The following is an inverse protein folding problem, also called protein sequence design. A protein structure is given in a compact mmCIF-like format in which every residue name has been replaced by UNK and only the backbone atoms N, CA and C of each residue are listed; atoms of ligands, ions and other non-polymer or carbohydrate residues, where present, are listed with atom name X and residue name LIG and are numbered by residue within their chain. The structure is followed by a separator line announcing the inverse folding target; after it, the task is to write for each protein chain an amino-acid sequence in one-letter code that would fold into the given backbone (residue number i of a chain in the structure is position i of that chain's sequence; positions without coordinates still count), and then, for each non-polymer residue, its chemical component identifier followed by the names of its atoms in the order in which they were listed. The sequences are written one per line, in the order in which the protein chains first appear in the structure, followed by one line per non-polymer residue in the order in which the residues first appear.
data_IF_916351434365
#
_entry.id   IF_916351434365
#
_cell.length_a   1.000
_cell.length_b   1.000
_cell.length_c   1.000
_cell.angle_alpha   90.00
_cell.angle_beta   90.00
_cell.angle_gamma   90.00
#
_symmetry.space_group_name_H-M   'P 1'
#
loop_
_entity.id
_entity.type
_entity.pdbx_description
1 polymer ?
#
# COMPACT_ATOMS: atom_id res chain seq x y z
N UNK A 1 10.93 21.51 19.13
CA UNK A 1 12.28 20.47 19.50
C UNK A 1 12.77 20.58 17.52
N UNK A 2 14.19 19.28 17.71
CA UNK A 2 14.59 19.86 16.42
C UNK A 2 14.09 18.33 15.62
N UNK A 3 13.30 18.44 14.53
CA UNK A 3 12.79 17.60 13.52
C UNK A 3 13.49 17.27 12.53
N UNK A 4 13.83 15.89 11.86
CA UNK A 4 15.10 15.57 10.92
C UNK A 4 14.06 14.97 10.12
N UNK A 5 14.23 15.09 8.46
CA UNK A 5 13.40 14.55 7.10
C UNK A 5 14.87 14.30 6.46
N UNK A 6 14.80 13.14 6.84
CA UNK A 6 16.33 12.15 5.87
C UNK A 6 15.68 11.76 4.86
N UNK A 7 16.51 11.55 3.68
CA UNK A 7 16.07 11.15 1.86
C UNK A 7 15.45 9.32 2.10
N UNK A 8 14.56 9.41 1.63
CA UNK A 8 14.07 7.83 1.68
C UNK A 8 14.62 6.95 0.63
N UNK A 9 15.84 5.95 1.41
CA UNK A 9 16.44 5.14 0.80
C UNK A 9 16.08 3.83 0.43
N UNK A 10 14.99 3.17 0.55
CA UNK A 10 14.25 2.12 -0.34
C UNK A 10 14.74 2.16 -1.94
N UNK A 11 14.70 1.45 -2.38
CA UNK A 11 14.68 1.02 -3.94
C UNK A 11 13.21 1.59 -4.35
N UNK A 12 13.24 2.75 -5.55
CA UNK A 12 11.83 2.74 -6.41
C UNK A 12 11.34 3.92 -5.21
N UNK A 13 11.46 4.32 -3.85
CA UNK A 13 11.23 4.94 -3.25
C UNK A 13 11.42 6.76 -3.65
N UNK A 14 9.91 7.00 -3.80
CA UNK A 14 10.24 8.88 -4.28
C UNK A 14 9.53 9.74 -3.05
N UNK A 15 8.78 9.41 -2.48
CA UNK A 15 8.43 9.96 -1.41
C UNK A 15 9.31 11.04 -0.46
N UNK A 16 8.90 12.02 -0.10
CA UNK A 16 9.22 12.99 1.77
C UNK A 16 8.06 12.25 2.60
N UNK A 17 9.02 12.41 3.56
CA UNK A 17 7.96 12.50 4.61
C UNK A 17 6.84 13.94 5.15
N UNK A 18 7.57 14.48 4.92
CA UNK A 18 7.59 16.46 4.73
C UNK A 18 7.35 17.25 3.63
N UNK A 19 6.83 17.85 3.05
CA UNK A 19 6.86 18.42 1.99
C UNK A 19 7.39 20.16 2.35
N UNK A 20 7.26 20.69 1.91
CA UNK A 20 8.04 22.09 1.96
C UNK A 20 6.90 22.95 2.86
N UNK A 21 5.44 23.12 2.58
CA UNK A 21 4.06 23.40 3.06
C UNK A 21 4.34 23.40 4.63
N UNK A 22 4.43 21.66 4.47
CA UNK A 22 4.22 21.24 5.93
C UNK A 22 5.82 21.46 6.42
N UNK A 23 6.70 21.87 5.80
CA UNK A 23 8.09 21.95 7.17
C UNK A 23 7.63 23.60 7.29
N UNK A 24 7.24 24.75 6.67
CA UNK A 24 6.72 26.18 6.89
C UNK A 24 5.62 25.95 8.24
N UNK A 25 4.65 25.04 7.87
CA UNK A 25 3.80 25.12 9.52
C UNK A 25 4.72 24.45 10.73
N UNK A 26 5.93 23.54 10.85
CA UNK A 26 6.36 23.36 11.74
C UNK A 26 7.57 24.21 12.45
N UNK A 27 7.80 25.02 11.29
CA UNK A 27 8.73 25.82 11.78
C UNK A 27 7.64 27.28 12.76
N UNK A 28 6.73 27.32 11.84
CA UNK A 28 5.34 28.15 12.10
C UNK A 28 5.09 27.91 14.07
N UNK A 29 5.08 26.35 14.01
CA UNK A 29 4.62 26.36 15.07
C UNK A 29 6.17 26.11 16.10
N UNK A 30 7.33 26.65 15.88
CA UNK A 30 8.49 26.46 16.77
C UNK A 30 9.66 25.50 16.79
N UNK A 31 9.07 24.75 15.73
CA UNK A 31 10.38 23.80 15.51
C UNK A 31 11.18 24.42 14.71
N UNK A 32 12.65 23.57 15.18
CA UNK A 32 13.56 23.71 13.88
C UNK A 32 13.68 22.21 13.00
N UNK A 33 13.82 22.39 11.74
CA UNK A 33 13.45 21.18 10.72
C UNK A 33 14.75 21.29 10.16
N UNK A 34 15.48 20.18 10.21
CA UNK A 34 16.74 19.94 9.64
C UNK A 34 16.17 18.81 7.93
N UNK A 35 16.50 18.85 7.22
CA UNK A 35 16.38 18.53 5.89
C UNK A 35 17.53 17.70 4.98
N UNK A 36 17.93 16.55 4.90
CA UNK A 36 18.38 15.81 4.34
C UNK A 36 18.70 16.55 2.42
N UNK A 37 20.11 17.01 2.46
CA UNK A 37 19.84 17.23 0.70
C UNK A 37 19.59 16.42 -0.21
N UNK A 38 18.29 16.94 -1.06
CA UNK A 38 17.58 16.12 -2.06
C UNK A 38 16.58 15.29 -1.61
N UNK A 39 16.28 15.62 -0.66
CA UNK A 39 15.22 14.55 0.19
C UNK A 39 14.07 14.34 -0.82
N UNK A 40 13.33 15.66 -0.88
CA UNK A 40 12.39 15.66 -1.79
C UNK A 40 12.42 15.86 -3.30
N UNK A 41 13.98 15.46 -4.09
CA UNK A 41 13.91 15.13 -5.17
C UNK A 41 13.11 14.69 -5.96
N UNK A 42 12.80 13.16 -5.27
CA UNK A 42 11.95 12.31 -5.84
C UNK A 42 10.62 12.48 -5.73
N UNK A 43 9.80 13.47 -5.31
CA UNK A 43 8.59 14.13 -5.45
C UNK A 43 8.77 15.60 -5.96
N UNK A 44 10.12 16.13 -6.85
CA UNK A 44 9.83 17.47 -7.07
C UNK A 44 9.89 18.30 -6.19
N UNK A 45 9.94 18.26 -5.16
CA UNK A 45 10.34 19.40 -4.33
C UNK A 45 12.12 20.01 -4.08
N UNK A 46 12.58 20.81 -4.24
CA UNK A 46 14.17 21.15 -4.71
C UNK A 46 14.41 21.87 -2.89
N UNK A 47 15.78 21.61 -2.59
CA UNK A 47 16.44 21.79 -1.52
C UNK A 47 16.53 23.42 -1.47
N UNK A 48 16.10 24.46 -2.42
CA UNK A 48 15.48 25.80 -2.03
C UNK A 48 14.43 25.96 -1.88
N UNK A 49 13.35 25.27 -2.10
CA UNK A 49 12.18 24.93 -1.43
C UNK A 49 11.76 24.75 0.29
N UNK A 50 12.61 24.12 0.55
CA UNK A 50 12.69 24.25 1.82
C UNK A 50 13.16 25.10 2.67
N UNK A 51 14.87 26.24 1.91
CA UNK A 51 15.07 26.71 2.24
C UNK A 51 14.26 27.88 2.26
N UNK A 52 13.52 28.14 1.61
CA UNK A 52 12.59 28.87 1.37
C UNK A 52 11.20 28.86 2.62
N UNK A 53 11.24 28.00 2.79
CA UNK A 53 10.03 27.28 3.86
C UNK A 53 10.62 27.78 5.45
N UNK A 54 12.23 28.01 5.32
CA UNK A 54 12.94 28.13 6.66
C UNK A 54 13.66 26.77 7.37
N UNK A 55 13.59 26.15 6.44
CA UNK A 55 14.11 24.49 6.49
C UNK A 55 16.10 24.79 6.66
N UNK A 56 16.65 24.12 7.21
CA UNK A 56 17.97 23.89 6.86
C UNK A 56 18.40 22.34 6.02
N UNK A 57 19.63 22.94 4.93
CA UNK A 57 19.65 21.54 4.63
C UNK A 57 20.58 21.10 4.89
N UNK A 58 21.08 19.52 5.17
CA UNK A 58 22.11 19.04 5.72
C UNK A 58 22.87 18.16 4.81
N UNK A 59 24.03 18.17 4.44
CA UNK A 59 24.33 17.45 3.80
C UNK A 59 25.03 15.75 4.13
N UNK A 60 25.13 15.63 5.28
CA UNK A 60 25.32 14.35 6.08
C UNK A 60 24.32 13.67 6.60
N UNK A 61 23.51 12.86 6.44
CA UNK A 61 22.63 12.17 6.73
C UNK A 61 23.05 11.97 8.53
N UNK A 62 24.19 11.29 8.32
CA UNK A 62 24.59 10.87 10.29
C UNK A 62 24.31 12.60 11.04
N UNK A 63 24.98 13.60 10.96
CA UNK A 63 24.92 14.77 11.18
C UNK A 63 23.30 14.90 11.90
N UNK A 64 22.45 14.84 10.50
CA UNK A 64 21.07 14.93 10.80
C UNK A 64 20.31 14.34 11.58
N UNK A 65 20.77 13.12 12.20
CA UNK A 65 20.44 11.84 13.00
C UNK A 65 20.76 11.92 14.17
N UNK A 66 21.77 12.71 14.27
CA UNK A 66 22.96 12.87 15.83
C UNK A 66 22.31 14.43 16.59
N UNK A 67 21.67 15.46 15.90
CA UNK A 67 21.23 16.14 15.68
C UNK A 67 19.56 16.20 16.26
N UNK A 68 18.58 15.59 15.47
CA UNK A 68 17.43 15.57 15.49
C UNK A 68 16.77 15.22 16.71
N UNK A 69 15.76 15.48 17.30
CA UNK A 69 15.17 15.11 18.25
C UNK A 69 13.88 13.63 18.28
N UNK A 70 13.66 14.25 16.53
CA UNK A 70 12.41 13.22 16.15
C UNK A 70 12.75 13.18 14.20
N UNK A 71 13.04 11.72 14.56
CA UNK A 71 12.72 11.61 12.74
C UNK A 71 11.41 11.52 12.37
N UNK A 72 11.39 12.19 11.01
CA UNK A 72 10.26 11.82 10.23
C UNK A 72 10.74 11.03 8.69
N UNK A 73 10.08 9.57 8.86
CA UNK A 73 10.35 9.01 7.40
C UNK A 73 8.99 8.46 7.15
N UNK A 74 9.01 8.35 5.78
CA UNK A 74 7.89 7.61 5.12
C UNK A 74 7.87 5.69 5.35
N UNK A 75 9.13 5.25 4.75
CA UNK A 75 9.40 3.79 4.90
C UNK A 75 9.62 3.56 6.46
N UNK A 76 9.56 1.81 6.96
CA UNK A 76 10.78 1.83 7.82
C UNK A 76 12.64 1.97 7.87
N UNK A 77 13.21 1.70 9.06
CA UNK A 77 14.57 1.96 8.71
C UNK A 77 15.61 0.95 7.87
N UNK A 78 16.01 1.03 7.42
CA UNK A 78 16.81 0.28 6.26
C UNK A 78 18.12 0.20 6.50
N UNK A 79 18.89 -0.59 5.82
CA UNK A 79 20.38 -0.78 5.85
C UNK A 79 21.01 0.33 4.68
N UNK A 80 21.24 1.50 4.67
CA UNK A 80 21.91 2.55 4.56
C UNK A 80 23.42 2.20 3.63
N UNK A 81 23.34 1.98 2.25
CA UNK A 81 24.20 0.95 1.46
C UNK A 81 25.63 2.38 1.73
N UNK A 82 25.34 3.65 1.87
CA UNK A 82 26.64 4.94 1.53
C UNK A 82 27.25 4.97 2.72
N UNK A 83 26.34 4.59 4.04
CA UNK A 83 27.04 4.64 5.13
C UNK A 83 27.47 3.52 5.35
N UNK A 84 27.05 2.31 5.00
CA UNK A 84 27.71 1.00 5.35
C UNK A 84 27.04 0.70 6.75
N UNK A 85 26.33 0.97 7.42
CA UNK A 85 25.49 0.72 8.27
C UNK A 85 24.33 0.78 8.48
N UNK A 86 23.13 0.43 9.04
CA UNK A 86 21.89 0.18 9.65
C UNK A 86 21.23 1.63 9.77
N UNK A 87 20.14 2.21 9.47
CA UNK A 87 19.33 4.06 9.84
C UNK A 87 19.26 3.90 11.64
N UNK A 88 18.99 2.39 12.15
CA UNK A 88 19.00 2.79 13.26
C UNK A 88 20.05 2.59 14.32
N UNK A 89 21.24 2.35 13.65
CA UNK A 89 22.53 2.45 14.52
C UNK A 89 23.58 4.16 14.14
N UNK A 90 22.13 4.38 13.54
CA UNK A 90 22.57 6.42 13.39
C UNK A 90 21.91 6.79 14.33
N UNK A 91 20.69 6.12 15.09
CA UNK A 91 20.07 7.22 15.77
C UNK A 91 20.39 6.85 17.33
N UNK A 92 20.00 7.63 18.20
CA UNK A 92 20.36 7.88 19.54
C UNK A 92 19.06 7.54 20.58
N UNK A 93 19.29 6.93 21.69
CA UNK A 93 18.56 6.71 22.87
C UNK A 93 17.51 7.54 23.20
N UNK A 94 16.22 7.70 23.49
CA UNK A 94 15.42 8.81 23.35
C UNK A 94 14.82 9.76 21.99
N UNK A 95 15.73 8.71 21.06
CA UNK A 95 15.30 9.77 19.63
C UNK A 95 13.78 9.11 19.86
N UNK A 96 12.85 10.09 19.00
CA UNK A 96 11.86 10.08 18.50
C UNK A 96 11.33 9.62 16.79
N UNK A 97 10.92 8.15 16.25
CA UNK A 97 10.40 7.88 14.92
C UNK A 97 9.07 8.46 15.04
N UNK A 98 8.79 8.40 13.46
CA UNK A 98 7.61 8.03 12.96
C UNK A 98 7.26 8.26 11.81
N UNK A 99 7.07 7.00 11.43
CA UNK A 99 7.20 6.39 10.06
C UNK A 99 6.20 5.22 10.21
N UNK A 100 6.02 4.60 8.78
CA UNK A 100 5.46 2.95 8.59
C UNK A 100 6.54 1.94 9.07
N UNK A 101 5.74 1.37 10.44
CA UNK A 101 7.04 0.33 10.57
C UNK A 101 6.26 -1.30 9.91
N UNK A 102 4.96 -1.15 9.55
CA UNK A 102 4.22 -2.56 9.57
C UNK A 102 5.15 -3.87 10.57
N UNK A 103 4.69 -3.86 11.53
CA UNK A 103 5.19 -4.37 12.84
C UNK A 103 4.55 -5.89 12.96
N UNK A 104 3.29 -6.18 11.99
CA UNK A 104 2.69 -7.34 12.09
C UNK A 104 3.66 -7.86 10.88
N UNK A 105 4.14 -7.94 10.26
CA UNK A 105 4.94 -8.63 8.97
C UNK A 105 6.62 -8.90 9.71
N UNK A 106 6.45 -10.58 10.01
CA UNK A 106 7.61 -11.29 10.41
C UNK A 106 8.81 -10.76 10.14
N UNK A 107 9.08 -10.12 8.99
CA UNK A 107 10.73 -9.95 8.83
C UNK A 107 11.23 -8.39 8.91
N UNK A 108 10.19 -7.43 9.29
CA UNK A 108 10.68 -6.42 10.46
C UNK A 108 10.67 -6.61 12.06
N UNK A 109 10.31 -7.83 12.38
CA UNK A 109 10.53 -8.33 13.53
C UNK A 109 12.23 -7.60 14.34
N UNK A 110 12.50 -8.32 14.20
CA UNK A 110 14.57 -7.81 14.00
C UNK A 110 14.74 -6.27 14.16
N UNK A 111 14.18 -5.60 13.14
CA UNK A 111 14.20 -3.95 13.15
C UNK A 111 13.51 -3.43 14.36
N UNK A 112 12.09 -4.12 14.74
CA UNK A 112 11.58 -3.46 15.95
C UNK A 112 12.36 -3.87 16.99
N UNK A 113 12.91 -5.11 17.45
CA UNK A 113 13.91 -5.26 18.53
C UNK A 113 14.80 -4.45 18.41
N UNK A 114 15.74 -4.47 17.61
CA UNK A 114 16.88 -3.80 17.67
C UNK A 114 17.11 -2.13 17.92
N UNK A 115 15.17 -1.61 17.35
CA UNK A 115 15.18 0.03 17.87
C UNK A 115 14.76 0.05 19.89
N UNK A 116 14.08 -1.09 19.77
CA UNK A 116 14.07 -1.22 21.35
C UNK A 116 15.07 -1.17 22.00
N UNK A 117 15.81 -1.98 21.78
CA UNK A 117 17.77 -2.00 22.55
C UNK A 117 17.82 -1.09 22.18
N UNK A 118 17.68 -0.21 20.95
CA UNK A 118 18.86 1.05 21.23
C UNK A 118 18.33 2.26 22.08
N UNK A 119 17.17 1.80 22.61
CA UNK A 119 15.63 3.14 23.12
C UNK A 119 15.27 4.24 22.51
N UNK A 120 15.02 3.97 21.22
CA UNK A 120 14.20 4.78 20.59
C UNK A 120 12.74 4.39 20.73
N UNK A 121 11.60 5.87 20.03
CA UNK A 121 10.96 5.69 20.57
C UNK A 121 10.03 5.60 19.47
N UNK A 122 9.24 4.73 18.97
CA UNK A 122 8.65 4.87 17.66
C UNK A 122 7.59 4.67 17.81
N UNK A 123 6.92 5.53 16.94
CA UNK A 123 5.16 5.96 16.91
C UNK A 123 4.94 5.14 14.98
N UNK A 124 3.80 4.22 15.00
CA UNK A 124 3.96 3.74 13.81
C UNK A 124 3.16 4.45 13.19
N UNK A 125 2.77 4.43 11.79
CA UNK A 125 1.52 5.12 11.11
C UNK A 125 0.66 4.39 11.20
N UNK A 126 0.77 3.13 11.37
CA UNK A 126 -0.04 1.39 11.02
C UNK A 126 -1.02 1.50 11.78
N UNK A 127 -0.83 1.84 12.92
CA UNK A 127 -1.76 1.81 14.16
C UNK A 127 -2.25 3.30 14.27
N UNK A 128 -2.66 4.21 13.81
CA UNK A 128 -3.49 4.98 13.46
C UNK A 128 -4.53 4.48 13.64
N UNK A 129 -5.49 5.16 14.53
CA UNK A 129 -7.61 4.24 14.63
C UNK A 129 -8.18 5.50 13.87
N UNK A 130 -9.03 4.39 12.81
CA UNK A 130 -10.15 5.40 11.77
C UNK A 130 -10.91 5.51 12.74
N UNK A 131 -10.80 6.58 13.64
CA UNK A 131 -12.06 7.26 13.74
C UNK A 131 -11.55 9.13 13.32
N UNK A 132 -13.18 9.41 13.45
CA UNK A 132 -12.87 10.89 12.92
C UNK A 132 -12.54 12.00 13.61
N UNK A 133 -11.83 11.95 14.79
CA UNK A 133 -10.28 12.63 15.26
C UNK A 133 -9.26 12.60 14.67
N UNK A 134 -8.92 11.35 13.86
CA UNK A 134 -7.94 11.04 13.58
C UNK A 134 -7.74 10.78 12.02
N UNK A 135 -8.46 11.22 11.10
CA UNK A 135 -8.69 11.29 9.78
C UNK A 135 -7.52 11.97 9.09
N UNK A 136 -7.37 12.98 9.70
CA UNK A 136 -6.16 13.83 9.25
C UNK A 136 -4.83 13.00 9.37
N UNK A 137 -4.81 11.99 10.35
CA UNK A 137 -3.32 11.33 10.32
C UNK A 137 -3.49 10.16 9.71
N UNK A 138 -4.86 9.91 9.21
CA UNK A 138 -4.56 8.52 8.51
C UNK A 138 -3.69 8.16 6.87
N UNK A 139 -2.74 8.37 7.26
CA UNK A 139 -1.56 8.25 5.79
C UNK A 139 -1.95 7.12 5.64
N UNK A 140 -2.29 6.11 6.57
CA UNK A 140 -2.50 4.81 5.36
C UNK A 140 -3.52 4.55 4.22
N UNK A 141 -4.67 5.43 4.81
CA UNK A 141 -6.08 5.69 3.99
C UNK A 141 -5.88 6.25 2.69
N UNK A 142 -4.50 7.53 2.77
CA UNK A 142 -4.20 8.19 1.55
C UNK A 142 -3.22 7.32 1.21
N UNK A 143 -2.15 6.49 1.17
CA UNK A 143 -1.64 5.69 0.42
C UNK A 143 -2.40 4.36 -0.18
N UNK A 144 -3.05 4.11 0.74
CA UNK A 144 -3.86 2.86 -0.11
C UNK A 144 -4.91 3.51 -1.38
N UNK A 145 -5.49 4.91 -1.36
CA UNK A 145 -6.25 5.56 -2.45
C UNK A 145 -5.65 5.88 -3.64
N UNK A 146 -3.70 5.97 -3.02
CA UNK A 146 -3.15 6.04 -4.51
C UNK A 146 -2.40 4.67 -4.92
N UNK A 147 -2.47 3.82 -3.98
CA UNK A 147 -2.33 1.87 -4.51
C UNK A 147 -3.31 1.63 -5.30
N UNK A 148 -4.89 2.15 -5.07
CA UNK A 148 -5.61 1.42 -5.51
C UNK A 148 -6.19 1.96 -7.02
N UNK A 149 -5.53 3.43 -7.11
CA UNK A 149 -5.65 4.34 -8.35
C UNK A 149 -4.44 3.81 -9.41
N UNK A 150 -3.42 3.78 -8.88
CA UNK A 150 -1.99 3.50 -9.83
C UNK A 150 -2.18 1.87 -10.13
N UNK A 151 -2.25 0.85 -8.89
CA UNK A 151 -2.24 -0.31 -9.00
C UNK A 151 -3.36 -0.70 -10.65
N UNK A 152 -4.71 -0.17 -10.56
CA UNK A 152 -5.44 -0.18 -11.35
C UNK A 152 -4.99 0.08 -13.05
N UNK A 153 -4.61 1.26 -12.85
CA UNK A 153 -4.20 1.86 -13.90
C UNK A 153 -3.00 0.62 -14.36
N UNK A 154 -1.73 0.10 -13.49
CA UNK A 154 -1.02 -0.64 -14.03
C UNK A 154 -1.41 -2.05 -14.92
N UNK A 155 -2.27 -2.57 -14.07
CA UNK A 155 -3.55 -3.49 -14.36
C UNK A 155 -3.79 -3.32 -15.66
N UNK A 156 -4.21 -1.90 -16.08
CA UNK A 156 -4.79 -1.79 -17.60
C UNK A 156 -3.62 -1.50 -19.00
N UNK A 157 -2.52 -1.40 -17.98
CA UNK A 157 -1.14 -0.96 -18.86
C UNK A 157 -0.99 -2.29 -19.72
N UNK A 158 -0.77 -3.15 -18.35
CA UNK A 158 -0.30 -4.73 -18.74
C UNK A 158 -1.38 -5.44 -19.19
N UNK A 159 -2.46 -5.25 -19.75
CA UNK A 159 -3.54 -6.28 -20.30
C UNK A 159 -3.08 -6.06 -21.48
N UNK A 160 -2.91 -6.93 -22.22
CA UNK A 160 -3.06 -6.76 -23.54
C UNK A 160 -4.58 -6.66 -24.49
N UNK A 161 -5.19 -6.00 -23.63
CA UNK A 161 -6.92 -5.88 -24.20
C UNK A 161 -7.27 -4.66 -24.45
N UNK A 162 -8.11 -3.90 -24.56
CA UNK A 162 -9.16 -3.17 -24.18
C UNK A 162 -9.77 -2.58 -23.38
N UNK A 163 -9.76 -1.35 -22.24
CA UNK A 163 -10.75 -2.28 -20.97
C UNK A 163 -11.92 -1.78 -21.37
N UNK A 164 -12.22 -0.66 -21.69
CA UNK A 164 -13.78 -0.14 -22.70
C UNK A 164 -14.56 -1.37 -23.73
N UNK A 165 -15.65 -1.02 -23.79
CA UNK A 165 -16.24 -1.41 -24.59
C UNK A 165 -15.61 -0.77 -26.17
N UNK A 166 -15.31 -1.45 -27.13
CA UNK A 166 -15.19 -0.42 -28.57
C UNK A 166 -15.63 -0.76 -29.43
N UNK A 167 -16.09 -0.31 -30.26
CA UNK A 167 -16.82 -0.09 -31.62
C UNK A 167 -16.05 0.07 -32.88
N UNK A 168 -15.68 -0.19 -33.75
CA UNK A 168 -15.05 -0.28 -34.96
C UNK A 168 -15.42 -0.98 -35.92
N UNK A 169 -14.94 -0.44 -37.33
CA UNK A 169 -15.49 -1.35 -38.49
C UNK A 169 -15.40 -3.19 -38.15
N UNK A 170 -14.97 -3.38 -37.82
CA UNK A 170 -14.84 -4.89 -37.66
C UNK A 170 -15.92 -4.91 -36.45
N UNK A 171 -16.26 -4.56 -35.69
CA UNK A 171 -17.55 -4.61 -35.07
C UNK A 171 -17.35 -4.26 -33.55
N UNK A 172 -18.01 -5.16 -32.81
CA UNK A 172 -17.76 -4.32 -31.29
C UNK A 172 -16.64 -5.45 -30.72
N UNK A 173 -15.86 -4.66 -29.56
CA UNK A 173 -14.87 -5.77 -28.86
C UNK A 173 -15.77 -5.01 -27.55
N UNK A 174 -16.11 -6.42 -26.61
CA UNK A 174 -16.47 -6.34 -24.88
C UNK A 174 -15.79 -5.70 -24.02
N UNK A 175 -16.12 -5.26 -23.52
CA UNK A 175 -15.70 -4.96 -22.06
C UNK A 175 -14.56 -6.15 -21.29
N UNK A 176 -13.76 -6.11 -20.68
CA UNK A 176 -13.22 -6.85 -19.54
C UNK A 176 -13.30 -6.86 -18.37
N UNK A 177 -13.52 -7.73 -17.88
CA UNK A 177 -14.26 -8.34 -16.43
C UNK A 177 -12.99 -7.84 -15.49
N UNK A 178 -13.12 -6.98 -14.81
CA UNK A 178 -12.11 -7.06 -13.40
C UNK A 178 -12.80 -7.71 -11.80
N UNK A 179 -11.77 -8.35 -11.52
CA UNK A 179 -12.82 -8.55 -10.26
C UNK A 179 -11.49 -7.92 -9.14
N UNK A 180 -12.11 -7.24 -7.82
CA UNK A 180 -11.31 -6.90 -7.01
C UNK A 180 -11.56 -7.80 -5.43
N UNK A 181 -10.81 -8.19 -4.99
CA UNK A 181 -10.38 -8.88 -3.72
C UNK A 181 -10.14 -8.14 -2.41
N UNK A 182 -11.58 -7.32 -1.75
CA UNK A 182 -10.90 -6.67 -0.02
C UNK A 182 -11.37 -5.82 -0.92
N UNK A 183 -12.68 -4.86 -0.17
CA UNK A 183 -12.86 -3.30 -1.02
C UNK A 183 -13.13 -2.68 0.06
N UNK A 184 -11.63 -2.54 1.12
CA UNK A 184 -11.06 -1.60 1.59
C UNK A 184 -10.54 -0.32 0.82
N UNK A 185 -9.79 0.80 1.45
CA UNK A 185 -10.05 1.83 0.65
C UNK A 185 -9.40 1.79 -0.13
N UNK A 186 -8.10 0.78 -0.96
CA UNK A 186 -7.57 0.67 -1.69
C UNK A 186 -8.70 -0.05 -3.23
N UNK A 187 -9.03 -1.07 -2.05
CA UNK A 187 -10.16 -1.48 -3.57
C UNK A 187 -11.32 -0.78 -3.66
N UNK A 188 -11.86 -0.13 -3.17
CA UNK A 188 -13.16 1.10 -3.66
C UNK A 188 -12.68 1.58 -4.81
N UNK A 189 -11.36 2.29 -4.04
CA UNK A 189 -10.55 3.26 -5.34
C UNK A 189 -10.10 2.40 -6.85
N UNK A 190 -9.66 1.28 -6.50
CA UNK A 190 -9.57 0.25 -7.54
C UNK A 190 -11.09 0.11 -8.59
N UNK A 191 -12.15 0.08 -7.53
CA UNK A 191 -13.51 -0.12 -8.55
C UNK A 191 -13.59 1.02 -9.04
N UNK A 192 -13.33 1.94 -8.20
CA UNK A 192 -14.23 3.25 -8.89
C UNK A 192 -13.17 3.53 -10.39
N UNK A 193 -12.13 3.38 -10.44
CA UNK A 193 -10.53 3.36 -11.27
C UNK A 193 -11.20 2.62 -12.51
N UNK A 194 -11.69 1.67 -12.36
CA UNK A 194 -12.08 0.29 -13.45
C UNK A 194 -12.91 0.56 -14.10
N UNK A 195 -14.22 1.14 -13.33
CA UNK A 195 -15.86 1.20 -13.83
C UNK A 195 -15.18 3.21 -14.32
N UNK A 196 -14.56 3.77 -14.44
CA UNK A 196 -14.03 4.99 -15.11
C UNK A 196 -13.18 4.60 -16.37
N UNK A 197 -12.83 3.17 -16.16
CA UNK A 197 -11.73 3.09 -17.55
C UNK A 197 -12.98 1.99 -18.51
N UNK A 198 -14.56 1.80 -18.10
CA UNK A 198 -15.26 1.40 -18.70
C UNK A 198 -15.14 -0.36 -18.86
N UNK A 199 -14.72 -0.72 -17.51
CA UNK A 199 -14.76 -2.00 -17.33
C UNK A 199 -16.34 -2.84 -16.36
N UNK A 200 -16.34 -3.88 -16.73
CA UNK A 200 -17.42 -4.90 -16.03
C UNK A 200 -16.68 -5.26 -14.90
N UNK A 201 -16.93 -4.41 -13.61
CA UNK A 201 -16.32 -4.51 -12.35
C UNK A 201 -17.03 -5.51 -11.03
N UNK A 202 -16.42 -7.57 -10.85
CA UNK A 202 -16.94 -7.05 -9.79
C UNK A 202 -15.96 -6.92 -8.54
N UNK A 203 -16.50 -7.45 -7.29
CA UNK A 203 -16.04 -7.24 -6.33
C UNK A 203 -16.26 -8.49 -4.99
N UNK A 204 -15.44 -9.07 -4.34
CA UNK A 204 -15.67 -9.72 -3.36
C UNK A 204 -14.86 -9.10 -1.51
N UNK A 205 -16.00 -8.80 -1.18
CA UNK A 205 -15.36 -8.46 0.45
C UNK A 205 -16.12 -9.69 1.19
N UNK A 206 -15.61 -10.12 2.41
CA UNK A 206 -16.30 -10.79 3.92
C UNK A 206 -17.05 -10.18 4.59
N UNK A 207 -16.75 -8.71 4.05
CA UNK A 207 -17.15 -7.46 5.48
C UNK A 207 -18.66 -7.07 4.92
N UNK A 208 -20.13 -7.08 5.36
CA UNK A 208 -21.33 -6.35 4.76
C UNK A 208 -21.66 -5.13 4.15
N UNK A 209 -20.34 -4.46 5.21
CA UNK A 209 -20.87 -2.77 4.89
C UNK A 209 -19.70 -2.07 3.68
N UNK A 210 -18.70 -2.95 3.51
CA UNK A 210 -17.61 -3.30 2.34
C UNK A 210 -18.45 -3.55 0.84
N UNK A 211 -18.78 -4.43 1.06
CA UNK A 211 -20.29 -5.57 0.11
C UNK A 211 -21.02 -3.60 -0.30
N UNK A 212 -21.71 -3.64 0.25
CA UNK A 212 -22.62 -2.48 0.38
C UNK A 212 -22.35 -0.98 -0.32
N UNK A 213 -20.57 -1.05 0.25
CA UNK A 213 -20.11 0.29 -0.72
C UNK A 213 -19.72 -0.13 -2.21
N UNK A 214 -19.20 -1.41 -2.05
CA UNK A 214 -18.65 -1.10 -3.41
C UNK A 214 -19.82 -1.89 -4.28
N UNK A 215 -20.95 -2.20 -4.01
CA UNK A 215 -22.32 -2.02 -4.82
C UNK A 215 -22.49 -0.83 -5.08
N UNK A 216 -22.59 0.18 -4.39
CA UNK A 216 -22.83 1.58 -4.40
C UNK A 216 -21.91 2.01 -5.58
N UNK A 217 -20.70 1.62 -5.85
CA UNK A 217 -20.24 1.77 -6.95
C UNK A 217 -20.08 0.97 -7.80
N UNK A 218 -21.05 0.47 -8.27
CA UNK A 218 -21.57 -0.19 -9.39
C UNK A 218 -21.04 -1.54 -9.51
N UNK A 219 -20.14 -1.80 -8.14
CA UNK A 219 -19.66 -3.06 -8.79
C UNK A 219 -20.80 -4.72 -8.90
N UNK A 220 -20.23 -5.65 -9.12
CA UNK A 220 -21.06 -6.81 -9.52
C UNK A 220 -20.76 -7.34 -7.77
N UNK A 221 -21.56 -7.97 -6.80
CA UNK A 221 -20.85 -8.82 -6.03
C UNK A 221 -20.68 -10.15 -5.93
N UNK A 222 -19.79 -10.65 -5.86
CA UNK A 222 -19.27 -12.51 -5.49
C UNK A 222 -19.36 -12.33 -4.09
N UNK A 223 -20.50 -13.14 -3.83
CA UNK A 223 -21.09 -13.57 -2.84
C UNK A 223 -19.69 -14.74 -2.28
N UNK A 224 -19.47 -14.47 -0.78
CA UNK A 224 -18.20 -15.00 -0.23
C UNK A 224 -19.11 -16.54 0.25
N UNK A 225 -20.11 -16.00 1.20
CA UNK A 225 -21.07 -17.09 1.62
C UNK A 225 -20.26 -16.88 3.08
N UNK A 226 -19.89 -16.08 3.88
CA UNK A 226 -19.01 -15.88 4.92
C UNK A 226 -19.89 -15.31 5.61
N UNK A 227 -20.51 -15.75 6.83
CA UNK A 227 -21.87 -15.12 7.87
C UNK A 227 -20.60 -13.61 8.32
N UNK A 228 -21.62 -13.08 8.49
CA UNK A 228 -20.93 -11.29 8.82
C UNK A 228 -20.70 -11.27 10.68
N UNK A 229 -21.18 -12.32 11.43
CA UNK A 229 -20.55 -12.68 13.06
C UNK A 229 -19.10 -13.45 12.59
N UNK A 230 -18.58 -13.83 11.92
CA UNK A 230 -17.32 -14.62 11.51
C UNK A 230 -16.34 -13.26 10.94
N UNK A 231 -16.58 -12.76 9.82
CA UNK A 231 -15.94 -11.84 9.10
C UNK A 231 -15.76 -10.62 9.73
N UNK A 232 -16.21 -10.07 10.77
CA UNK A 232 -16.19 -8.73 11.31
C UNK A 232 -15.50 -8.80 12.56
N UNK A 233 -14.58 -8.12 13.25
CA UNK A 233 -13.92 -7.95 14.06
C UNK A 233 -14.35 -6.68 14.39
N UNK A 234 -13.66 -6.29 15.85
CA UNK A 234 -13.47 -4.96 16.38
C UNK A 234 -13.23 -3.73 15.94
N UNK A 235 -14.04 -2.80 15.40
CA UNK A 235 -14.10 -1.48 15.10
C UNK A 235 -14.39 -1.65 13.27
N UNK A 236 -15.37 -2.64 12.69
CA UNK A 236 -15.26 -3.05 11.83
C UNK A 236 -14.58 -3.56 10.66
N UNK A 237 -13.38 -3.83 11.09
CA UNK A 237 -12.85 -4.67 10.31
C UNK A 237 -12.50 -6.16 10.53
N UNK A 238 -12.34 -6.84 8.97
CA UNK A 238 -12.10 -8.10 8.83
C UNK A 238 -11.24 -8.78 9.84
N UNK A 239 -12.17 -9.90 10.66
CA UNK A 239 -11.57 -10.87 11.05
C UNK A 239 -10.48 -11.84 10.43
N UNK A 240 -9.37 -12.46 10.96
CA UNK A 240 -8.98 -13.43 10.45
C UNK A 240 -10.02 -14.46 9.97
N UNK A 241 -10.23 -15.12 9.59
CA UNK A 241 -11.26 -16.04 9.14
C UNK A 241 -10.59 -17.51 9.76
N UNK A 242 -11.44 -18.37 9.94
CA UNK A 242 -10.94 -19.85 10.14
C UNK A 242 -11.14 -20.75 8.76
N UNK A 243 -10.35 -21.91 9.08
CA UNK A 243 -9.34 -22.30 7.60
C UNK A 243 -10.97 -22.67 6.74
N UNK A 244 -11.94 -23.42 7.70
CA UNK A 244 -13.46 -23.67 6.85
C UNK A 244 -14.00 -22.82 6.13
N UNK A 245 -14.18 -21.34 6.56
CA UNK A 245 -14.43 -20.43 5.75
C UNK A 245 -13.53 -19.34 4.51
N UNK A 246 -11.69 -19.73 5.06
CA UNK A 246 -10.86 -19.21 3.91
C UNK A 246 -11.19 -19.95 2.83
N UNK A 247 -11.72 -21.93 3.60
CA UNK A 247 -11.95 -22.54 1.60
C UNK A 247 -13.17 -22.10 1.33
N UNK A 248 -14.15 -21.36 1.91
CA UNK A 248 -15.38 -21.56 1.25
C UNK A 248 -15.37 -20.19 0.36
N UNK A 249 -14.27 -19.43 0.98
CA UNK A 249 -13.83 -17.85 0.19
C UNK A 249 -13.16 -18.26 -1.05
N UNK A 250 -12.36 -18.85 -0.84
CA UNK A 250 -11.51 -19.63 -2.07
C UNK A 250 -12.67 -20.25 -3.18
N UNK A 251 -13.01 -20.77 -2.54
CA UNK A 251 -14.42 -21.48 -3.55
C UNK A 251 -15.53 -20.79 -4.16
N UNK A 252 -15.35 -19.98 -3.87
CA UNK A 252 -16.47 -19.07 -4.29
C UNK A 252 -16.16 -18.03 -5.34
N UNK A 253 -14.75 -17.80 -5.26
CA UNK A 253 -13.75 -16.97 -5.97
C UNK A 253 -13.82 -18.20 -7.11
N UNK A 254 -13.04 -19.19 -7.14
CA UNK A 254 -12.92 -20.21 -7.94
C UNK A 254 -13.70 -20.77 -8.99
N UNK A 255 -15.11 -19.98 -8.90
CA UNK A 255 -16.02 -19.60 -9.59
C UNK A 255 -15.82 -18.31 -10.91
N UNK A 256 -15.76 -17.93 -10.45
CA UNK A 256 -15.24 -16.68 -11.57
C UNK A 256 -14.42 -16.58 -11.96
N UNK A 257 -13.27 -16.62 -11.38
CA UNK A 257 -12.30 -16.01 -11.77
C UNK A 257 -11.21 -16.79 -13.01
N UNK A 258 -12.05 -17.84 -13.75
CA UNK A 258 -11.62 -18.07 -15.15
C UNK A 258 -12.07 -17.18 -16.07
N UNK A 259 -13.04 -16.33 -15.59
CA UNK A 259 -13.60 -15.27 -16.31
C UNK A 259 -12.79 -13.88 -16.35
N UNK A 260 -12.15 -13.67 -15.47
CA UNK A 260 -11.55 -12.57 -15.13
C UNK A 260 -10.72 -12.01 -16.08
N UNK A 261 -10.35 -11.11 -16.88
CA UNK A 261 -9.12 -10.52 -17.24
C UNK A 261 -8.13 -9.51 -16.50
N UNK A 262 -8.60 -9.32 -15.18
CA UNK A 262 -7.44 -8.50 -14.40
C UNK A 262 -8.53 -8.49 -12.74
N UNK A 263 -7.11 -9.33 -11.75
CA UNK A 263 -7.77 -9.58 -10.16
C UNK A 263 -7.13 -8.49 -9.83
N UNK A 264 -7.62 -7.82 -8.81
CA UNK A 264 -6.84 -6.57 -8.36
C UNK A 264 -6.65 -7.20 -6.47
N UNK A 265 -5.97 -7.08 -5.66
CA UNK A 265 -5.86 -8.09 -4.61
C UNK A 265 -5.29 -7.29 -3.70
N UNK A 266 -5.99 -7.19 -2.83
CA UNK A 266 -5.88 -5.80 -2.12
C UNK A 266 -6.63 -6.19 -0.06
N UNK A 267 -6.72 -7.58 -0.30
CA UNK A 267 -7.25 -7.79 1.37
C UNK A 267 -6.30 -8.00 2.56
N UNK A 268 -6.78 -7.49 3.32
CA UNK A 268 -6.14 -7.21 4.56
C UNK A 268 -6.66 -7.44 5.43
N UNK A 269 -5.96 -7.96 6.85
CA UNK A 269 -6.62 -7.95 8.29
C UNK A 269 -5.73 -7.61 8.74
N UNK A 270 -5.99 -6.40 10.11
CA UNK A 270 -4.87 -5.58 10.68
C UNK A 270 -4.04 -6.09 11.67
N UNK A 271 -2.79 -6.37 11.67
CA UNK A 271 -1.89 -6.73 11.97
C UNK A 271 -1.91 -8.28 12.30
N UNK A 272 -2.72 -9.06 10.94
CA UNK A 272 -1.73 -10.24 10.79
C UNK A 272 -1.34 -10.21 9.64
N UNK A 273 -0.94 -11.33 8.95
CA UNK A 273 -0.39 -11.30 7.64
C UNK A 273 -1.63 -11.79 6.60
N UNK A 274 -1.62 -10.91 5.47
CA UNK A 274 -3.00 -11.13 4.41
C UNK A 274 -3.16 -12.79 4.65
N UNK A 275 -4.87 -13.15 4.00
CA UNK A 275 -4.74 -14.32 3.60
C UNK A 275 -4.30 -14.43 1.91
N UNK A 276 -4.24 -16.01 1.89
CA UNK A 276 -3.69 -16.30 0.85
C UNK A 276 -5.11 -16.61 0.45
N UNK A 277 -5.90 -15.93 -0.48
CA UNK A 277 -7.27 -16.09 -1.40
C UNK A 277 -7.13 -17.06 -2.57
N UNK A 278 -6.26 -16.11 -3.71
CA UNK A 278 -5.53 -16.61 -5.06
C UNK A 278 -4.57 -18.18 -4.92
N UNK A 279 -4.95 -19.05 -5.36
CA UNK A 279 -4.09 -20.21 -5.17
C UNK A 279 -3.29 -20.48 -6.33
N UNK A 280 -2.44 -20.94 -6.87
CA UNK A 280 -1.69 -21.57 -8.10
C UNK A 280 -2.78 -22.20 -9.35
N UNK A 281 -3.72 -23.05 -8.53
CA UNK A 281 -4.32 -23.78 -9.74
C UNK A 281 -5.85 -22.57 -9.97
N UNK A 282 -6.03 -21.53 -9.10
CA UNK A 282 -6.88 -20.29 -9.60
C UNK A 282 -6.76 -19.76 -10.81
N UNK A 283 -4.90 -19.56 -10.29
CA UNK A 283 -4.15 -18.47 -11.55
C UNK A 283 -4.02 -19.19 -12.79
N UNK A 284 -3.47 -20.47 -13.08
CA UNK A 284 -3.86 -21.51 -13.81
C UNK A 284 -4.96 -21.22 -14.28
N UNK A 285 -6.05 -21.47 -14.04
CA UNK A 285 -7.36 -21.19 -14.90
C UNK A 285 -7.73 -20.23 -15.26
N UNK A 286 -6.94 -19.03 -15.28
CA UNK A 286 -6.98 -17.49 -16.02
C UNK A 286 -7.21 -18.15 -17.21
N UNK A 287 -7.50 -16.96 -18.29
CA UNK A 287 -7.14 -16.70 -19.28
C UNK A 287 -5.36 -16.05 -19.83
N UNK A 288 -4.94 -16.76 -20.67
CA UNK A 288 -3.84 -16.21 -21.01
C UNK A 288 -3.66 -15.17 -21.06
N UNK A 289 -2.87 -13.96 -21.12
CA UNK A 289 -2.79 -12.24 -20.88
C UNK A 289 -3.59 -11.61 -19.85
N UNK A 290 -3.99 -12.55 -18.94
CA UNK A 290 -4.76 -11.91 -17.68
C UNK A 290 -4.02 -11.19 -16.66
N UNK A 291 -3.86 -10.08 -15.97
CA UNK A 291 -3.08 -9.52 -15.08
C UNK A 291 -3.88 -9.67 -13.83
N UNK A 292 -2.57 -9.90 -12.73
CA UNK A 292 -2.95 -9.91 -11.09
C UNK A 292 -2.33 -8.77 -10.56
N UNK A 293 -2.59 -7.98 -9.84
CA UNK A 293 -2.08 -6.68 -9.18
C UNK A 293 -2.16 -7.02 -7.62
N UNK A 294 -1.25 -7.49 -7.03
CA UNK A 294 -1.11 -7.68 -5.20
C UNK A 294 -0.59 -6.45 -4.24
N UNK A 295 -1.42 -5.68 -4.27
CA UNK A 295 -0.73 -4.41 -3.31
C UNK A 295 -1.28 -4.74 -2.11
N UNK A 296 -1.51 -6.07 -1.30
CA UNK A 296 -1.02 -6.68 -0.36
C UNK A 296 0.10 -7.54 0.23
N UNK A 297 0.72 -7.17 -0.67
CA UNK A 297 2.53 -8.12 -0.79
C UNK A 297 3.04 -7.48 0.48
N UNK A 298 3.03 -6.19 0.96
CA UNK A 298 3.73 -5.81 2.31
C UNK A 298 3.19 -6.56 3.25
N UNK A 299 2.43 -7.49 3.25
CA UNK A 299 1.78 -8.52 4.77
C UNK A 299 1.59 -9.45 4.37
N UNK A 300 2.09 -10.37 3.02
CA UNK A 300 2.45 -11.37 2.49
C UNK A 300 1.66 -11.97 1.78
N UNK A 301 0.58 -11.09 0.43
CA UNK A 301 0.11 -10.96 -0.39
C UNK A 301 -1.14 -11.98 -0.46
N UNK A 302 -2.51 -11.93 -1.48
CA UNK A 302 -3.39 -12.41 -1.48
C UNK A 302 -3.38 -13.60 -2.66
N UNK A 303 -1.98 -13.55 -3.25
CA UNK A 303 -2.21 -14.61 -4.51
C UNK A 303 -0.47 -15.20 -3.97
N UNK A 304 -0.80 -16.87 -4.08
CA UNK A 304 -0.01 -17.75 -3.34
C UNK A 304 1.72 -17.83 -4.36
N UNK A 305 1.56 -17.31 -5.75
CA UNK A 305 2.83 -16.96 -6.48
C UNK A 305 2.88 -15.86 -7.08
N UNK A 306 2.84 -14.83 -5.89
CA UNK A 306 3.41 -13.33 -6.10
C UNK A 306 4.44 -13.33 -5.46
N UNK A 307 5.38 -12.90 -6.36
CA UNK A 307 6.87 -12.34 -5.98
C UNK A 307 6.90 -11.13 -4.95
N UNK A 308 6.98 -10.82 -4.19
CA UNK A 308 7.90 -9.72 -3.38
C UNK A 308 8.65 -8.38 -4.36
N UNK A 309 7.86 -7.40 -4.97
CA UNK A 309 8.45 -6.50 -5.28
C UNK A 309 9.27 -6.68 -7.17
N UNK A 310 8.24 -7.76 -7.51
CA UNK A 310 8.80 -8.19 -9.04
C UNK A 310 7.17 -7.70 -9.89
N UNK A 311 7.59 -8.00 -11.09
CA UNK A 311 6.42 -8.05 -12.05
C UNK A 311 7.01 -9.47 -12.84
N UNK A 312 6.20 -10.27 -12.61
CA UNK A 312 6.02 -11.97 -12.84
C UNK A 312 5.14 -12.63 -13.98
N UNK A 313 5.78 -13.37 -15.11
CA UNK A 313 4.59 -14.33 -15.65
C UNK A 313 4.78 -15.62 -15.61
N UNK A 314 3.52 -16.13 -14.82
CA UNK A 314 3.37 -17.69 -14.35
C UNK A 314 2.14 -17.55 -14.86
N UNK A 315 2.19 -19.09 -15.56
CA UNK A 315 0.97 -19.57 -16.37
C UNK A 315 0.36 -18.71 -17.42
N UNK A 316 1.35 -17.99 -17.61
CA UNK A 316 0.33 -17.38 -18.63
C UNK A 316 0.06 -15.80 -18.58
N UNK A 317 0.11 -15.59 -17.24
CA UNK A 317 -0.45 -14.32 -16.20
C UNK A 317 0.34 -13.23 -15.95
N UNK A 318 0.63 -12.08 -16.19
CA UNK A 318 1.00 -11.34 -15.42
C UNK A 318 0.80 -10.79 -14.16
N UNK A 319 1.73 -11.20 -13.20
CA UNK A 319 1.77 -11.06 -11.72
C UNK A 319 2.26 -9.84 -11.17
N UNK A 320 2.07 -8.86 -10.71
CA UNK A 320 2.53 -7.44 -10.21
C UNK A 320 2.44 -7.85 -8.89
N UNK A 321 3.59 -7.85 -7.98
CA UNK A 321 4.23 -7.61 -6.79
C UNK A 321 4.50 -6.29 -6.05
N UNK A 322 4.15 -5.33 -6.48
CA UNK A 322 4.94 -3.91 -6.57
C UNK A 322 4.51 -3.90 -4.89
N UNK A 323 6.16 -3.98 -4.41
CA UNK A 323 6.18 -3.09 -3.10
C UNK A 323 6.24 -1.79 -2.71
N UNK A 324 6.32 -0.79 -4.13
CA UNK A 324 6.19 0.33 -3.60
C UNK A 324 5.40 1.04 -5.16
N UNK A 325 4.44 1.19 -5.35
CA UNK A 325 3.74 1.90 -6.40
C UNK A 325 4.13 3.36 -6.25
N UNK A 326 5.34 3.92 -7.32
CA UNK A 326 5.49 5.23 -7.10
C UNK A 326 4.63 6.36 -7.25
N UNK A 327 3.87 6.97 -6.41
CA UNK A 327 3.06 8.33 -6.21
C UNK A 327 3.69 9.31 -5.81
N UNK A 328 4.07 10.44 -6.90
CA UNK A 328 4.43 11.93 -6.75
C UNK A 328 2.80 12.10 -5.79
N UNK A 329 2.90 12.91 -4.63
CA UNK A 329 1.88 13.99 -4.39
C UNK A 329 2.35 15.17 -4.75
#
# INVERSE_FOLDING_TARGET
MIIGIPKEIMHGERRVSAIPETVQKLIHDGHTVLVEKGAGEGSFFHDDQYVAAGARIVEDVAELYEKAELILKVKEPLFNEAKNCSEIDLMHKGQYLITFIHPASPVNHEMVKAMAAKGVISLTLDGVPRISRAQNMDALTSMSTCAGYKGMLIAANDLAKFVPQIFCAVGMIKPVNVLVIGTGVGGLQAIATAKRLGAVVHAADIRPDAVEQAKSLGAKIVDTGVPAEIAVGQGGYANELPEEWLLHEREALAKVIPEMDIVFCSALVPSRIAPVLLTEEMVAAMRPGSVIVDISIDQGGNCAITTPGETAVKHHVTIEGIKNIPVSY
#
